data_IF_568061525493
#
_entry.id   IF_568061525493
#
_cell.length_a   1.000
_cell.length_b   1.000
_cell.length_c   1.000
_cell.angle_alpha   90.00
_cell.angle_beta   90.00
_cell.angle_gamma   90.00
#
_symmetry.space_group_name_H-M   'P 1'
#
loop_
_entity.id
_entity.type
_entity.pdbx_description
1 polymer ?
#
# COMPACT_ATOMS: atom_id res chain seq x y z
N UNK A 1 5.02 -4.64 2.70
CA UNK A 1 4.90 -6.09 2.17
C UNK A 1 6.19 -6.52 2.01
N UNK A 2 6.41 -8.31 2.46
CA UNK A 2 8.02 -8.80 1.69
C UNK A 2 8.00 -10.33 1.26
N UNK A 3 8.57 -10.57 0.46
CA UNK A 3 8.68 -10.88 -0.50
C UNK A 3 9.65 -12.18 -0.31
N UNK A 4 10.18 -13.04 -0.63
CA UNK A 4 11.01 -14.31 -0.58
C UNK A 4 11.78 -14.84 -1.72
N UNK A 5 10.55 -15.03 -3.04
CA UNK A 5 10.61 -15.13 -3.88
C UNK A 5 10.19 -14.24 -5.15
N UNK A 6 9.91 -15.02 -6.39
CA UNK A 6 9.51 -14.00 -7.48
C UNK A 6 8.41 -14.32 -7.33
N UNK A 7 7.03 -13.07 -7.74
CA UNK A 7 5.74 -13.62 -7.53
C UNK A 7 5.01 -12.72 -8.72
N UNK A 8 3.99 -13.08 -9.21
CA UNK A 8 3.66 -12.89 -9.98
C UNK A 8 1.84 -12.65 -9.71
N UNK A 9 1.15 -11.04 -10.30
CA UNK A 9 0.20 -10.71 -10.77
C UNK A 9 -0.17 -10.48 -8.94
N UNK A 10 0.48 -9.97 -7.95
CA UNK A 10 0.26 -9.68 -6.86
C UNK A 10 -0.63 -8.45 -7.03
N UNK A 11 -1.76 -8.96 -6.15
CA UNK A 11 -2.80 -7.55 -5.43
C UNK A 11 -2.78 -7.52 -4.45
N UNK A 12 -1.84 -6.24 -3.53
CA UNK A 12 -1.49 -5.66 -2.35
C UNK A 12 -3.43 -5.28 -2.04
N UNK A 13 -4.10 -5.04 -1.13
CA UNK A 13 -5.40 -5.30 -1.19
C UNK A 13 -5.54 -4.57 0.57
N UNK A 14 -5.88 -3.38 1.34
CA UNK A 14 -6.17 -2.61 2.17
C UNK A 14 -7.62 -2.33 2.50
N UNK A 15 -8.07 -2.83 3.44
CA UNK A 15 -9.62 -2.41 3.64
C UNK A 15 -9.49 -1.61 4.59
N UNK A 16 -10.39 -0.15 4.42
CA UNK A 16 -10.48 0.91 5.22
C UNK A 16 -11.06 0.53 6.11
N UNK A 17 -11.22 1.12 7.48
CA UNK A 17 -12.20 1.28 8.39
C UNK A 17 -13.10 2.16 8.56
N UNK A 18 -14.67 2.07 8.53
CA UNK A 18 -15.63 2.34 7.99
C UNK A 18 -15.74 4.10 8.22
N UNK A 19 -14.74 4.34 9.45
CA UNK A 19 -15.11 6.00 9.51
C UNK A 19 -13.66 6.72 8.96
N UNK A 20 -13.48 6.21 8.10
CA UNK A 20 -12.22 6.92 6.93
C UNK A 20 -12.27 6.38 5.56
N UNK A 21 -11.74 7.70 4.50
CA UNK A 21 -11.72 7.67 3.42
C UNK A 21 -10.52 7.68 2.89
N UNK A 22 -10.16 7.20 1.76
CA UNK A 22 -8.97 7.43 0.88
C UNK A 22 -9.08 8.65 0.14
N UNK A 23 -7.59 9.52 0.17
CA UNK A 23 -7.82 10.62 -0.34
C UNK A 23 -6.69 10.49 -2.16
N UNK A 24 -7.93 11.06 -2.65
CA UNK A 24 -6.87 10.58 -4.20
C UNK A 24 -6.12 12.13 -4.41
N UNK A 25 -4.46 12.04 -4.54
CA UNK A 25 -4.08 13.02 -4.74
C UNK A 25 -3.74 13.40 -5.89
N UNK A 26 -4.17 12.76 -7.31
CA UNK A 26 -3.81 12.75 -8.49
C UNK A 26 -5.26 13.43 -9.08
N UNK A 27 -5.56 14.02 -8.10
CA UNK A 27 -6.99 14.85 -8.31
C UNK A 27 -6.60 16.05 -7.67
N UNK A 28 -6.79 17.15 -8.87
CA UNK A 28 -6.53 18.34 -8.91
C UNK A 28 -6.97 19.57 -7.67
N UNK A 29 -8.18 18.62 -7.10
CA UNK A 29 -8.76 19.64 -6.31
C UNK A 29 -8.32 19.03 -4.46
N UNK A 30 -7.71 17.67 -4.49
CA UNK A 30 -7.64 16.98 -3.29
C UNK A 30 -6.66 18.11 -2.60
N UNK A 31 -6.93 18.65 -1.37
CA UNK A 31 -5.84 19.09 -0.25
C UNK A 31 -5.44 17.74 0.07
N UNK A 32 -3.67 17.30 -0.24
CA UNK A 32 -2.87 16.72 0.43
C UNK A 32 -2.13 17.66 1.25
N UNK A 33 -2.11 17.38 2.53
CA UNK A 33 -0.84 18.27 3.46
C UNK A 33 0.30 17.39 2.28
N UNK A 34 1.66 17.98 2.45
CA UNK A 34 2.70 17.95 1.81
C UNK A 34 3.35 16.44 2.15
N UNK A 35 2.70 15.47 2.32
CA UNK A 35 3.21 14.21 2.38
C UNK A 35 3.50 13.93 1.09
N UNK A 36 5.21 13.91 0.95
CA UNK A 36 5.52 13.19 0.18
C UNK A 36 5.55 11.37 0.20
N UNK A 37 4.33 11.34 -0.45
CA UNK A 37 4.26 9.88 -0.61
C UNK A 37 4.60 9.29 -1.38
N UNK A 38 5.93 9.24 -1.10
CA UNK A 38 7.41 8.40 -1.85
C UNK A 38 7.20 7.03 -1.60
N UNK A 39 6.34 5.83 -2.11
CA UNK A 39 6.51 4.66 -2.62
C UNK A 39 7.72 4.11 -2.81
N UNK A 40 8.41 4.00 -1.61
CA UNK A 40 9.90 3.60 -1.69
C UNK A 40 10.05 2.14 -1.35
N UNK A 41 10.94 1.09 -2.39
CA UNK A 41 11.48 0.37 -2.43
C UNK A 41 12.65 0.16 -1.48
N UNK A 42 12.49 -0.60 0.20
CA UNK A 42 13.85 -0.75 0.80
C UNK A 42 14.79 -1.77 0.28
N UNK A 43 15.64 -1.17 -0.18
CA UNK A 43 16.66 -2.30 -0.30
C UNK A 43 17.63 -2.76 0.67
N UNK A 44 17.62 -4.14 0.86
CA UNK A 44 18.81 -4.58 1.92
C UNK A 44 20.15 -4.20 1.72
N UNK A 45 20.88 -3.69 2.67
CA UNK A 45 22.10 -2.96 2.78
C UNK A 45 23.30 -3.85 2.00
N UNK A 46 23.45 -4.04 0.62
CA UNK A 46 24.11 -4.56 0.20
C UNK A 46 25.00 -3.38 -0.45
N UNK A 47 26.30 -3.23 -0.19
CA UNK A 47 27.52 -1.83 -0.75
C UNK A 47 28.00 -2.68 -1.67
N UNK A 48 27.06 -1.59 -3.41
CA UNK A 48 28.54 -1.34 -4.01
C UNK A 48 27.85 -0.55 -4.83
N UNK A 49 27.83 0.96 -5.90
CA UNK A 49 27.77 1.70 -6.37
C UNK A 49 26.34 2.54 -6.24
N UNK A 50 26.80 3.96 -6.12
CA UNK A 50 26.32 5.60 -5.92
C UNK A 50 25.64 5.73 -7.47
N UNK A 51 24.35 6.46 -6.85
CA UNK A 51 23.98 7.42 -7.87
C UNK A 51 23.16 6.68 -8.89
N UNK A 52 21.40 7.05 -8.31
CA UNK A 52 20.07 7.24 -8.82
C UNK A 52 19.30 7.50 -7.71
N UNK A 53 18.68 8.26 -7.11
CA UNK A 53 17.42 8.57 -6.07
C UNK A 53 16.51 7.75 -7.20
N UNK A 54 16.00 6.53 -6.58
CA UNK A 54 15.13 6.50 -7.27
C UNK A 54 13.33 6.36 -6.56
N UNK A 55 13.31 7.52 -6.31
CA UNK A 55 12.19 8.16 -5.74
C UNK A 55 10.92 8.14 -6.65
N UNK A 56 11.14 8.22 -7.78
CA UNK A 56 10.38 8.64 -9.28
C UNK A 56 9.10 7.58 -9.61
N UNK A 57 9.29 6.27 -9.09
CA UNK A 57 9.27 4.98 -9.84
C UNK A 57 8.32 4.27 -8.64
N UNK A 58 7.07 4.44 -8.25
CA UNK A 58 6.03 3.66 -7.75
C UNK A 58 6.39 2.06 -8.11
N UNK A 59 6.00 1.10 -7.39
CA UNK A 59 6.64 -0.10 -7.68
C UNK A 59 5.62 -1.04 -8.06
N UNK A 60 4.49 -0.17 -7.86
CA UNK A 60 2.83 -0.25 -8.77
C UNK A 60 2.46 -0.20 -10.08
N UNK A 61 1.93 -0.94 -10.67
CA UNK A 61 1.58 -0.62 -11.83
C UNK A 61 -0.08 -0.11 -12.13
N UNK A 62 -0.57 -0.73 -11.43
CA UNK A 62 -1.82 0.25 -11.28
C UNK A 62 -2.04 0.05 -9.59
N UNK A 63 -2.63 1.35 -9.20
CA UNK A 63 -3.47 1.53 -8.03
C UNK A 63 -4.58 1.64 -7.80
N UNK A 64 -6.00 1.79 -7.27
CA UNK A 64 -7.30 2.17 -7.21
C UNK A 64 -6.83 2.39 -5.70
N UNK A 65 -7.40 3.83 -5.57
CA UNK A 65 -8.24 4.00 -3.98
C UNK A 65 -10.11 3.56 -4.14
N UNK A 66 -10.43 3.23 -3.50
CA UNK A 66 -12.63 3.17 -3.82
C UNK A 66 -12.61 3.45 -1.80
N UNK A 67 -13.85 3.29 -2.01
CA UNK A 67 -14.21 3.77 -0.94
C UNK A 67 -14.00 2.77 0.92
N UNK A 68 -14.26 2.11 0.38
CA UNK A 68 -14.17 0.91 1.35
C UNK A 68 -12.71 -0.36 1.33
N UNK A 69 -11.99 0.59 0.64
CA UNK A 69 -10.30 -0.24 0.37
C UNK A 69 -9.37 0.64 -0.56
N UNK A 70 -7.95 0.32 -0.41
CA UNK A 70 -6.79 0.56 -0.87
C UNK A 70 -6.20 -0.60 -1.28
N UNK A 71 -6.08 -0.24 -3.19
CA UNK A 71 -5.43 -1.50 -3.89
C UNK A 71 -4.14 -0.60 -4.40
N UNK A 72 -3.67 -1.69 -4.52
CA UNK A 72 -2.20 -1.55 -5.15
C UNK A 72 -1.54 -3.04 -6.38
N UNK A 73 -1.43 -3.24 -7.46
CA UNK A 73 -1.17 -4.16 -8.42
C UNK A 73 0.02 -4.17 -9.03
N UNK A 74 0.68 -5.70 -9.39
CA UNK A 74 2.14 -5.54 -9.73
C UNK A 74 1.86 -7.03 -10.62
N UNK A 75 2.17 -6.69 -11.30
CA UNK A 75 2.52 -8.24 -12.70
C UNK A 75 3.73 -8.86 -12.43
N UNK A 76 4.61 -8.53 -11.85
CA UNK A 76 6.00 -8.78 -11.79
C UNK A 76 6.99 -8.46 -10.14
N UNK A 77 6.65 -9.22 -9.38
CA UNK A 77 7.62 -9.23 -8.24
C UNK A 77 8.85 -9.62 -7.89
N UNK A 78 10.10 -8.96 -7.73
CA UNK A 78 10.73 -10.02 -7.16
C UNK A 78 11.17 -10.11 -5.85
N UNK A 79 11.82 -10.75 -5.46
CA UNK A 79 12.47 -10.90 -3.97
C UNK A 79 12.76 -9.22 -2.86
N UNK A 80 12.14 -9.11 -2.21
CA UNK A 80 12.30 -7.97 -1.97
C UNK A 80 11.54 -7.30 -0.72
N UNK A 81 11.59 -6.13 -0.07
CA UNK A 81 10.92 -5.47 0.82
C UNK A 81 9.96 -4.44 0.17
N UNK A 82 9.16 -4.23 0.30
CA UNK A 82 8.10 -3.28 -0.48
C UNK A 82 7.12 -2.36 0.53
N UNK A 83 7.02 -1.23 0.28
CA UNK A 83 6.01 -0.05 1.26
C UNK A 83 5.53 0.31 0.30
N UNK A 84 4.44 0.63 0.47
CA UNK A 84 3.44 1.55 -0.15
C UNK A 84 2.46 2.41 1.03
N UNK A 85 1.98 3.08 0.60
CA UNK A 85 1.66 4.39 1.09
C UNK A 85 0.39 5.09 0.82
N UNK A 86 -0.32 5.36 1.01
CA UNK A 86 -1.56 5.99 0.44
C UNK A 86 -2.19 7.41 2.02
N UNK A 87 -3.18 8.16 1.80
CA UNK A 87 -3.35 9.38 2.61
C UNK A 87 -4.57 9.17 2.97
N UNK A 88 -5.78 9.17 3.92
CA UNK A 88 -6.78 8.71 4.56
C UNK A 88 -7.27 9.74 5.52
N UNK A 89 -8.39 10.10 5.23
CA UNK A 89 -9.02 10.84 6.11
C UNK A 89 -10.09 10.56 7.14
N UNK A 90 -10.53 11.01 8.44
CA UNK A 90 -10.99 10.56 9.15
C UNK A 90 -12.15 11.66 8.73
N UNK A 91 -13.46 10.33 8.77
CA UNK A 91 -14.59 11.51 8.44
C UNK A 91 -15.85 11.07 10.07
N UNK A 92 -15.46 10.17 10.69
CA UNK A 92 -16.62 9.58 11.84
C UNK A 92 -16.27 9.88 12.54
N UNK A 93 -16.38 10.23 14.00
CA UNK A 93 -16.33 9.70 15.60
C UNK A 93 -16.51 8.78 15.91
N UNK A 94 -15.85 7.79 16.88
CA UNK A 94 -16.03 6.64 17.26
C UNK A 94 -14.95 5.82 17.39
N UNK A 95 -15.49 4.13 17.53
CA UNK A 95 -14.30 3.14 17.60
C UNK A 95 -15.13 1.78 16.11
N UNK A 96 -13.57 1.84 15.20
CA UNK A 96 -14.05 1.22 14.36
C UNK A 96 -12.60 -0.05 14.42
N UNK A 97 -12.80 -1.33 13.57
CA UNK A 97 -12.36 -1.95 13.38
C UNK A 97 -11.20 -2.25 12.06
N UNK A 98 -10.09 -2.24 11.85
CA UNK A 98 -9.13 -2.13 10.86
C UNK A 98 -9.30 -3.56 10.44
N UNK A 99 -9.40 -3.73 9.24
CA UNK A 99 -9.68 -5.56 8.99
C UNK A 99 -8.03 -5.43 8.11
N UNK A 100 -7.92 -6.51 8.34
CA UNK A 100 -5.99 -7.01 7.68
C UNK A 100 -5.82 -6.62 6.85
N UNK A 101 -5.12 -5.94 6.19
CA UNK A 101 -3.91 -5.58 5.06
C UNK A 101 -4.01 -7.19 4.17
N UNK A 102 -4.38 -7.31 3.20
CA UNK A 102 -4.13 -9.30 2.53
C UNK A 102 -3.23 -8.54 1.48
N UNK A 103 -2.25 -9.20 0.78
CA UNK A 103 -1.24 -9.62 -0.13
C UNK A 103 -1.52 -10.65 -0.72
N UNK A 104 -1.96 -11.04 -2.28
CA UNK A 104 -2.03 -12.12 -2.58
C UNK A 104 -1.33 -12.24 -4.30
N UNK A 105 -1.14 -13.18 -4.27
CA UNK A 105 -1.09 -13.72 -6.58
C UNK A 105 -2.48 -13.99 -6.54
N UNK A 106 -3.05 -13.17 -7.73
CA UNK A 106 -4.47 -12.94 -8.06
C UNK A 106 -5.11 -14.61 -9.04
N UNK A 107 -4.08 -14.88 -9.10
CA UNK A 107 -3.98 -16.59 -10.34
C UNK A 107 -3.48 -17.69 -9.06
N UNK A 108 -2.86 -17.60 -8.39
CA UNK A 108 -2.59 -18.71 -7.16
C UNK A 108 -2.75 -18.06 -5.93
N UNK A 109 -4.29 -18.37 -5.31
CA UNK A 109 -4.92 -17.53 -4.35
C UNK A 109 -3.85 -18.35 -2.81
N UNK A 110 -3.67 -19.61 -2.90
CA UNK A 110 -2.59 -20.45 -1.64
C UNK A 110 -1.82 -19.28 -1.32
N UNK A 111 -1.12 -18.46 -2.19
CA UNK A 111 0.66 -17.64 -2.23
C UNK A 111 -0.72 -16.40 -1.31
N UNK A 112 -0.40 -16.35 -0.43
CA UNK A 112 -1.34 -14.58 -0.04
C UNK A 112 -0.16 -14.58 2.03
N UNK A 113 -0.32 -13.67 2.15
CA UNK A 113 -0.10 -13.20 3.61
C UNK A 113 -1.26 -11.91 3.87
N UNK A 114 -1.66 -12.25 5.55
CA UNK A 114 -2.21 -10.89 6.17
C UNK A 114 -1.75 -10.63 7.33
N UNK A 115 -1.89 -9.08 7.14
CA UNK A 115 -1.65 -8.24 8.42
C UNK A 115 -2.54 -8.77 10.05
N UNK A 116 -2.18 -8.10 11.08
CA UNK A 116 -2.97 -8.47 12.10
C UNK A 116 -4.23 -7.23 11.86
N UNK A 117 -5.50 -7.79 12.46
CA UNK A 117 -6.51 -6.92 12.97
C UNK A 117 -6.37 -5.95 14.15
N UNK A 118 -6.46 -4.43 13.66
CA UNK A 118 -6.41 -3.41 14.94
C UNK A 118 -7.51 -3.27 14.93
N UNK A 119 -7.89 -2.01 16.00
CA UNK A 119 -8.63 -0.92 16.17
C UNK A 119 -7.92 0.43 16.77
N UNK A 120 -9.18 1.37 15.52
CA UNK A 120 -9.07 2.61 15.45
C UNK A 120 -9.67 3.04 15.96
N UNK A 121 -9.81 4.21 17.01
CA UNK A 121 -10.33 5.26 17.79
C UNK A 121 -10.22 6.84 17.02
N UNK A 122 -11.37 7.29 16.49
CA UNK A 122 -11.31 8.63 16.12
C UNK A 122 -12.27 9.60 16.74
N UNK A 123 -11.66 10.62 17.13
CA UNK A 123 -12.23 11.85 18.26
C UNK A 123 -13.58 12.56 17.07
#
# INVERSE_FOLDING_TARGET
MITTQRRYHVALVDYLPAGCEALNTKLKGTLADDSNLTVTRSKRKDNYHECRPYSIFSWTDHENLRNERAEAFRSSLWPGVYEWSYVMRATCAGTFIIPPARAEEMYSPENFGRYKTEKVFID
#
